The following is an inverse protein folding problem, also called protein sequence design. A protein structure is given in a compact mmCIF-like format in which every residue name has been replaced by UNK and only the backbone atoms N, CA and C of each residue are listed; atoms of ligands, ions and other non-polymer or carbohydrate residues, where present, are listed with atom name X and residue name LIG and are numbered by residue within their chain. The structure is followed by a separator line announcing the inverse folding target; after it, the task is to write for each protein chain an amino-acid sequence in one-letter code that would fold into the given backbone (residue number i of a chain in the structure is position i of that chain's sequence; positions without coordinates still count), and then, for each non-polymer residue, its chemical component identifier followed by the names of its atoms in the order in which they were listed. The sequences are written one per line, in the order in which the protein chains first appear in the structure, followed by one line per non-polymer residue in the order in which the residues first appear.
data_IF_456885867840
#
_entry.id   IF_456885867840
#
_cell.length_a   1.000
_cell.length_b   1.000
_cell.length_c   1.000
_cell.angle_alpha   90.00
_cell.angle_beta   90.00
_cell.angle_gamma   90.00
#
_symmetry.space_group_name_H-M   'P 1'
#
loop_
_entity.id
_entity.type
_entity.pdbx_description
1 polymer ?
#
# COMPACT_ATOMS: atom_id res chain seq x y z
N UNK A 1 -6.06 11.53 -14.10
CA UNK A 1 -6.59 11.29 -12.50
C UNK A 1 -5.64 11.90 -11.92
N UNK A 2 -5.71 13.05 -10.91
CA UNK A 2 -4.95 13.75 -9.82
C UNK A 2 -4.35 12.84 -8.77
N UNK A 3 -3.20 13.39 -8.17
CA UNK A 3 -2.49 12.67 -7.44
C UNK A 3 -3.40 12.29 -5.82
N UNK A 4 -4.25 13.13 -5.86
CA UNK A 4 -5.31 13.42 -4.58
C UNK A 4 -6.44 12.21 -4.61
N UNK A 5 -7.35 12.40 -6.08
CA UNK A 5 -8.14 10.99 -6.34
C UNK A 5 -7.33 9.72 -6.48
N UNK A 6 -6.24 9.58 -6.69
CA UNK A 6 -5.68 8.10 -6.48
C UNK A 6 -5.54 8.13 -5.24
N UNK A 7 -5.02 8.90 -4.18
CA UNK A 7 -5.34 8.76 -2.92
C UNK A 7 -6.23 8.55 -2.42
N UNK A 8 -7.40 9.23 -2.48
CA UNK A 8 -8.83 8.74 -2.27
C UNK A 8 -9.62 7.57 -2.35
N UNK A 9 -8.90 7.15 -4.00
CA UNK A 9 -9.87 6.08 -3.98
C UNK A 9 -8.57 4.96 -3.86
N UNK A 10 -7.35 4.32 -3.54
CA UNK A 10 -6.42 3.79 -2.80
C UNK A 10 -7.17 3.53 -1.61
N UNK A 11 -7.10 4.62 -0.96
CA UNK A 11 -7.66 4.51 1.20
C UNK A 11 -8.65 3.88 0.94
N UNK A 12 -9.93 4.45 0.12
CA UNK A 12 -10.93 4.09 0.16
C UNK A 12 -10.80 2.15 -0.32
N UNK A 13 -10.64 2.13 -1.12
CA UNK A 13 -10.63 0.54 -1.69
C UNK A 13 -9.18 -0.52 -0.94
N UNK A 14 -8.50 0.15 -0.16
CA UNK A 14 -8.01 -0.71 1.22
C UNK A 14 -8.69 -0.90 2.27
N UNK A 15 -9.30 0.54 2.68
CA UNK A 15 -10.11 0.05 4.07
C UNK A 15 -11.19 -0.76 3.59
N UNK A 16 -11.80 -0.73 2.64
CA UNK A 16 -12.88 -1.86 1.93
C UNK A 16 -11.98 -3.10 2.64
N UNK A 17 -10.84 -3.23 1.70
CA UNK A 17 -10.66 -4.45 1.70
C UNK A 17 -9.85 -5.35 2.83
N UNK A 18 -9.54 -4.26 3.37
CA UNK A 18 -9.11 -4.50 5.23
C UNK A 18 -9.93 -4.83 5.97
N UNK A 19 -11.51 -3.86 5.74
CA UNK A 19 -12.57 -4.44 7.02
C UNK A 19 -12.23 -3.65 7.79
N UNK A 20 -12.70 -4.26 9.26
CA UNK A 20 -12.69 -3.35 10.81
C UNK A 20 -11.48 -3.41 10.98
N UNK A 21 -10.24 -4.37 10.81
CA UNK A 21 -8.75 -4.54 10.91
C UNK A 21 -8.11 -3.47 11.22
N UNK A 22 -8.45 -2.53 9.60
CA UNK A 22 -7.87 -1.33 9.52
C UNK A 22 -7.97 -0.30 10.13
N UNK A 23 -8.69 -0.04 11.14
CA UNK A 23 -8.88 1.07 12.24
C UNK A 23 -7.83 0.83 13.25
N UNK A 24 -7.71 -0.44 14.06
CA UNK A 24 -6.45 -0.46 14.89
C UNK A 24 -5.01 -0.97 14.55
N UNK A 25 -4.62 -0.63 13.16
CA UNK A 25 -3.32 -0.71 12.55
C UNK A 25 -2.67 0.84 12.24
N UNK A 26 -1.52 0.97 12.73
CA UNK A 26 -1.32 2.58 12.59
C UNK A 26 -0.18 2.16 10.92
N UNK A 27 -1.07 2.15 10.15
CA UNK A 27 -0.11 2.08 8.69
C UNK A 27 -0.60 3.35 7.91
N UNK A 28 1.29 3.55 7.81
CA UNK A 28 1.82 4.28 6.53
C UNK A 28 1.99 3.85 5.08
N UNK A 29 1.02 4.35 3.94
CA UNK A 29 1.17 3.84 2.83
C UNK A 29 1.71 5.34 2.05
N UNK A 30 2.79 5.15 1.56
CA UNK A 30 3.43 5.61 0.33
C UNK A 30 3.31 5.53 -0.76
N UNK A 31 2.72 5.86 -2.05
CA UNK A 31 1.85 5.98 -3.12
C UNK A 31 3.34 6.94 -4.27
N UNK A 32 3.90 6.02 -4.96
CA UNK A 32 4.96 6.02 -5.76
C UNK A 32 3.88 5.76 -7.92
N UNK A 33 4.11 7.17 -8.51
CA UNK A 33 3.61 6.92 -9.63
C UNK A 33 4.92 6.95 -10.33
N UNK A 34 5.00 6.30 -11.38
CA UNK A 34 6.45 6.63 -12.77
C UNK A 34 5.56 7.02 -13.74
N UNK A 35 6.47 7.60 -14.91
CA UNK A 35 6.13 8.27 -16.01
C UNK A 35 5.34 6.89 -17.03
N UNK A 36 5.87 5.86 -16.65
CA UNK A 36 5.50 4.91 -18.28
C UNK A 36 4.05 4.00 -17.30
N UNK A 37 3.32 4.36 -16.65
CA UNK A 37 1.81 3.82 -16.44
C UNK A 37 2.28 2.64 -14.93
N UNK A 38 3.12 2.88 -13.98
CA UNK A 38 3.64 2.04 -13.18
C UNK A 38 2.88 2.98 -11.78
N UNK A 39 2.67 2.01 -11.03
CA UNK A 39 2.05 2.75 -9.52
C UNK A 39 2.69 1.76 -8.30
N UNK A 40 3.28 2.26 -7.66
CA UNK A 40 4.24 1.52 -6.57
C UNK A 40 3.34 1.70 -4.73
N UNK A 41 3.13 0.51 -4.52
CA UNK A 41 2.45 1.09 -3.14
C UNK A 41 3.78 0.46 -2.06
N UNK A 42 4.38 1.23 -1.39
CA UNK A 42 4.89 0.99 -0.15
C UNK A 42 4.74 1.12 0.94
N UNK A 43 4.43 -0.19 1.87
CA UNK A 43 3.48 -0.03 2.85
C UNK A 43 4.41 -0.31 4.28
N UNK A 44 4.32 0.79 5.31
CA UNK A 44 4.70 0.76 6.72
C UNK A 44 3.44 -0.01 7.64
N UNK A 45 3.88 -0.27 9.29
CA UNK A 45 3.08 0.18 10.49
C UNK A 45 3.83 0.31 11.32
N UNK A 46 3.22 -0.05 12.45
CA UNK A 46 3.71 0.35 14.03
C UNK A 46 2.78 -0.44 14.45
N UNK A 47 3.74 -1.50 14.61
CA UNK A 47 2.62 -3.24 15.63
C UNK A 47 3.52 -3.05 16.76
N UNK A 48 2.92 -3.42 18.39
CA UNK A 48 3.64 -3.53 19.31
C UNK A 48 4.60 -2.56 19.81
N UNK A 49 4.63 -1.35 19.45
CA UNK A 49 5.88 -0.14 19.56
C UNK A 49 6.89 -0.18 18.63
N UNK A 50 6.80 -1.04 17.72
CA UNK A 50 8.04 -1.55 16.87
C UNK A 50 7.48 -0.93 15.46
N UNK A 51 8.62 -0.03 14.50
CA UNK A 51 8.33 -0.40 13.33
C UNK A 51 8.47 -1.43 12.15
N UNK A 52 7.28 -2.09 11.44
CA UNK A 52 7.26 -2.68 10.49
C UNK A 52 7.28 -2.25 8.96
N UNK A 53 7.62 -3.32 8.16
CA UNK A 53 7.90 -2.85 6.55
C UNK A 53 7.39 -4.13 5.93
N UNK A 54 6.60 -3.75 4.79
CA UNK A 54 6.01 -4.75 4.05
C UNK A 54 7.02 -4.77 2.78
N UNK A 55 6.65 -5.70 2.11
CA UNK A 55 6.92 -5.67 0.71
C UNK A 55 6.43 -5.21 -0.37
N UNK A 56 7.48 -3.86 -1.02
CA UNK A 56 6.63 -3.42 -2.15
C UNK A 56 5.54 -3.41 -2.99
N UNK A 57 4.59 -3.03 -3.24
CA UNK A 57 3.62 -4.08 -4.32
C UNK A 57 3.59 -3.08 -5.64
N UNK A 58 3.69 -3.41 -6.53
CA UNK A 58 3.10 -2.69 -7.89
C UNK A 58 2.46 -3.00 -8.95
N UNK A 59 1.81 -2.38 -9.63
CA UNK A 59 0.84 -2.24 -10.50
C UNK A 59 1.68 -1.73 -11.60
N UNK A 60 2.06 -2.97 -12.95
CA UNK A 60 2.88 -2.11 -14.10
C UNK A 60 1.51 -2.42 -15.48
N UNK A 61 1.46 -1.20 -16.10
CA UNK A 61 0.49 -1.09 -17.21
C UNK A 61 1.22 -0.07 -17.93
N UNK A 62 2.66 -0.87 -18.43
CA UNK A 62 3.23 0.12 -19.54
C UNK A 62 2.55 0.46 -21.02
N UNK A 63 1.84 -0.20 -20.87
CA UNK A 63 1.21 -0.19 -22.63
C UNK A 63 0.09 0.86 -22.70
N UNK A 64 -0.35 1.54 -21.40
CA UNK A 64 -1.70 2.18 -21.27
C UNK A 64 -0.99 3.19 -19.99
N UNK A 65 -2.29 4.17 -20.09
CA UNK A 65 -2.34 5.39 -18.59
C UNK A 65 -2.93 4.43 -17.63
N UNK A 66 -2.67 4.76 -16.33
CA UNK A 66 -3.40 3.95 -15.26
C UNK A 66 -4.75 4.74 -15.19
N UNK A 67 -5.24 3.27 -14.97
CA UNK A 67 -6.92 3.27 -14.65
C UNK A 67 -7.41 3.47 -13.45
N UNK A 68 -8.57 3.57 -12.84
CA UNK A 68 -9.03 3.55 -11.52
C UNK A 68 -9.15 1.95 -10.89
N UNK A 69 -9.44 1.03 -12.06
CA UNK A 69 -9.25 -0.51 -11.86
C UNK A 69 -7.33 -0.81 -11.19
N UNK A 70 -6.75 0.12 -11.66
CA UNK A 70 -5.48 -0.69 -11.63
C UNK A 70 -5.24 -0.15 -10.43
N UNK A 71 -5.68 1.23 -9.53
CA UNK A 71 -5.52 1.81 -7.66
C UNK A 71 -6.12 0.51 -7.29
N UNK A 72 -7.89 0.34 -7.76
CA UNK A 72 -8.58 -0.74 -7.33
C UNK A 72 -7.40 -2.18 -6.59
N UNK A 73 -6.76 -2.96 -7.72
CA UNK A 73 -5.91 -3.88 -7.96
C UNK A 73 -4.77 -3.34 -6.94
N UNK A 74 -3.86 -2.68 -6.61
CA UNK A 74 -3.14 -2.53 -5.87
C UNK A 74 -3.35 -2.40 -4.35
N UNK A 75 -4.61 -1.50 -4.15
CA UNK A 75 -4.91 -1.58 -2.86
C UNK A 75 -5.31 -2.84 -2.16
N UNK A 76 -6.38 -4.04 -2.95
CA UNK A 76 -6.57 -5.43 -3.00
C UNK A 76 -5.45 -5.74 -2.54
N UNK A 77 -4.22 -5.97 -3.40
CA UNK A 77 -2.34 -6.51 -3.46
C UNK A 77 -2.13 -5.92 -1.74
N UNK A 78 -2.31 -4.70 -1.93
CA UNK A 78 -1.77 -4.37 -0.20
C UNK A 78 -2.67 -4.83 1.25
N UNK A 79 -3.67 -5.13 1.13
CA UNK A 79 -4.79 -5.49 1.81
C UNK A 79 -4.40 -6.98 2.27
N UNK A 80 -4.04 -7.76 0.97
CA UNK A 80 -3.56 -9.24 0.72
C UNK A 80 -2.06 -9.21 2.23
N UNK A 81 -1.40 -8.51 1.18
CA UNK A 81 -0.03 -8.19 2.46
C UNK A 81 0.12 -7.74 3.65
N UNK A 82 -1.07 -6.65 3.71
CA UNK A 82 -1.16 -6.49 5.40
C UNK A 82 -1.21 -7.78 6.29
N UNK A 83 -2.70 -8.47 5.90
CA UNK A 83 -3.10 -9.52 6.24
C UNK A 83 -2.89 -10.62 6.58
N UNK A 84 -1.01 -10.63 5.59
CA UNK A 84 -0.42 -11.45 6.02
C UNK A 84 0.80 -11.35 7.01
N UNK A 85 0.88 -12.33 8.03
CA UNK A 85 1.40 -12.19 9.27
C UNK A 85 3.20 -12.22 9.06
N UNK A 86 3.29 -13.09 7.81
CA UNK A 86 4.81 -13.30 7.33
C UNK A 86 5.23 -12.34 6.60
N UNK A 87 4.57 -11.56 6.03
CA UNK A 87 5.03 -10.24 5.31
C UNK A 87 5.49 -9.20 6.04
N UNK A 88 5.22 -9.55 6.69
CA UNK A 88 5.94 -8.36 8.14
C UNK A 88 7.64 -8.43 7.97
N UNK A 89 8.16 -7.77 8.13
CA UNK A 89 9.55 -7.79 8.38
C UNK A 89 9.91 -6.13 9.52
N UNK A 90 10.49 -6.69 10.71
CA UNK A 90 10.71 -5.56 11.46
C UNK A 90 11.71 -4.82 10.70
N UNK A 91 11.00 -3.48 10.55
CA UNK A 91 12.12 -2.19 10.20
C UNK A 91 13.36 -2.08 11.55
N UNK A 92 14.90 -2.15 10.40
CA UNK A 92 16.24 -2.99 10.97
C UNK A 92 16.26 -1.50 12.12
N UNK A 93 16.37 -1.82 12.93
CA UNK A 93 16.81 -0.96 14.48
C UNK A 93 18.00 -0.01 13.70
N UNK A 94 18.32 0.99 12.97
CA UNK A 94 19.34 1.91 12.71
C UNK A 94 19.63 2.91 13.41
N UNK A 95 19.65 2.53 15.33
CA UNK A 95 20.06 3.70 15.71
C UNK A 95 20.70 2.78 16.97
N UNK A 96 22.06 2.63 16.35
CA UNK A 96 23.10 2.01 17.17
C UNK A 96 24.13 3.29 17.70
#
# INVERSE_FOLDING_TARGET
MDTQAICDLFTQDLNAALGEDAATRNIAVALTLHQRGTIEAQLSARQNGRDVTYPSIAVDVSDRALQSDDITRLAKAAAQVLNDPAAATAAHDKDA
#
